data_IF_267803633323
#
_entry.id   IF_267803633323
#
_cell.length_a   1.000
_cell.length_b   1.000
_cell.length_c   1.000
_cell.angle_alpha   90.00
_cell.angle_beta   90.00
_cell.angle_gamma   90.00
#
_symmetry.space_group_name_H-M   'P 1'
#
loop_
_entity.id
_entity.type
_entity.pdbx_description
1 polymer ?
#
# COMPACT_ATOMS: atom_id res chain seq x y z
N UNK A 1 9.85 -12.34 -3.21
CA UNK A 1 10.00 -10.83 -2.22
C UNK A 1 9.70 -11.18 -0.57
N UNK A 2 10.84 -11.32 0.33
CA UNK A 2 10.96 -11.07 1.79
C UNK A 2 9.95 -10.03 2.12
N UNK A 3 9.33 -10.26 3.49
CA UNK A 3 8.67 -8.94 4.07
C UNK A 3 8.89 -8.00 4.20
N UNK A 4 10.54 -7.73 4.08
CA UNK A 4 11.36 -5.92 4.47
C UNK A 4 11.43 -5.91 3.07
N UNK A 5 11.33 -6.24 1.74
CA UNK A 5 11.94 -5.67 0.72
C UNK A 5 9.90 -4.72 0.18
N UNK A 6 9.56 -5.63 0.74
CA UNK A 6 7.52 -5.30 0.68
C UNK A 6 7.54 -3.50 1.58
N UNK A 7 8.54 -3.86 2.78
CA UNK A 7 8.09 -2.43 3.58
C UNK A 7 8.97 -1.55 2.80
N UNK A 8 10.51 -1.65 2.16
CA UNK A 8 10.81 -0.84 1.47
C UNK A 8 10.17 -0.15 0.76
N UNK A 9 9.35 -0.94 -0.34
CA UNK A 9 8.95 -0.76 -1.37
C UNK A 9 7.53 0.46 -1.35
N UNK A 10 6.82 0.10 -0.09
CA UNK A 10 6.18 0.51 0.37
C UNK A 10 6.08 1.92 0.48
N UNK A 11 6.89 2.15 1.37
CA UNK A 11 7.66 3.51 1.58
C UNK A 11 8.16 4.27 0.55
N UNK A 12 8.67 3.98 -0.13
CA UNK A 12 9.38 4.59 -0.99
C UNK A 12 8.40 5.08 -2.07
N UNK A 13 7.10 4.67 -2.43
CA UNK A 13 5.97 4.33 -3.00
C UNK A 13 5.45 5.73 -2.35
N UNK A 14 5.15 5.80 -1.13
CA UNK A 14 4.25 6.78 -0.38
C UNK A 14 5.20 8.22 -0.23
N UNK A 15 7.01 7.93 -0.32
CA UNK A 15 7.93 9.40 -0.74
C UNK A 15 7.28 9.35 -1.93
N UNK A 16 7.48 9.20 -2.65
CA UNK A 16 7.57 9.07 -4.53
C UNK A 16 6.01 10.21 -4.33
N UNK A 17 4.63 9.50 -4.18
CA UNK A 17 3.27 10.28 -4.05
C UNK A 17 3.49 11.46 -3.39
N UNK A 18 4.26 11.92 -2.07
CA UNK A 18 3.99 13.32 -1.63
C UNK A 18 5.24 14.11 -2.26
N UNK A 19 5.96 13.89 -3.11
CA UNK A 19 6.86 14.26 -3.70
C UNK A 19 6.20 14.68 -5.56
N UNK A 20 5.09 14.06 -5.86
CA UNK A 20 4.54 13.85 -7.30
C UNK A 20 4.07 15.23 -7.38
N UNK A 21 4.55 15.93 -9.15
CA UNK A 21 4.16 17.07 -9.33
C UNK A 21 2.38 17.50 -9.59
N UNK A 22 2.09 16.13 -10.15
CA UNK A 22 0.81 16.11 -10.64
C UNK A 22 0.21 14.69 -9.88
N UNK A 23 -1.56 15.35 -9.58
CA UNK A 23 -2.58 13.99 -8.99
C UNK A 23 -2.49 13.14 -9.27
N UNK A 24 -2.65 13.03 -10.85
CA UNK A 24 -2.62 11.53 -11.46
C UNK A 24 -0.91 10.72 -11.40
N UNK A 25 0.07 11.24 -11.16
CA UNK A 25 1.43 10.57 -10.82
C UNK A 25 0.95 10.28 -9.55
N UNK A 26 0.58 11.37 -8.26
CA UNK A 26 0.35 11.19 -7.05
C UNK A 26 -0.75 9.40 -6.98
N UNK A 27 -1.37 9.88 -7.51
CA UNK A 27 -2.35 8.60 -7.26
C UNK A 27 -2.06 7.62 -7.84
N UNK A 28 -0.97 7.32 -8.77
CA UNK A 28 -0.81 6.47 -9.30
C UNK A 28 -0.01 5.38 -8.26
N UNK A 29 1.26 5.90 -7.75
CA UNK A 29 2.25 5.50 -6.32
C UNK A 29 1.59 5.41 -5.25
N UNK A 30 0.61 5.91 -4.91
CA UNK A 30 -0.77 6.13 -3.33
C UNK A 30 -1.95 4.26 -3.65
N UNK A 31 -2.07 3.93 -5.44
CA UNK A 31 -2.53 2.74 -5.93
C UNK A 31 -1.49 1.74 -5.96
N UNK A 32 -0.08 1.78 -6.12
CA UNK A 32 0.85 0.80 -6.12
C UNK A 32 0.85 0.38 -4.69
N UNK A 33 1.26 1.86 -4.06
CA UNK A 33 1.63 1.16 -2.36
C UNK A 33 -0.02 0.62 -1.96
N UNK A 34 -1.08 1.06 -2.18
CA UNK A 34 -2.33 0.15 -1.73
C UNK A 34 -1.88 -1.39 -2.27
N UNK A 35 -1.39 -1.70 -3.55
CA UNK A 35 -1.29 -3.06 -3.64
C UNK A 35 0.09 -4.24 -2.72
N UNK A 36 0.79 -3.20 -2.31
CA UNK A 36 1.77 -3.76 -1.76
C UNK A 36 0.99 -3.88 -0.42
N UNK A 37 0.60 -2.69 0.14
CA UNK A 37 0.17 -3.07 1.75
C UNK A 37 -1.07 -4.65 1.78
N UNK A 38 -1.34 -5.00 0.63
CA UNK A 38 -2.50 -6.10 0.71
C UNK A 38 -1.58 -7.36 0.64
N UNK A 39 -0.21 -7.45 0.09
CA UNK A 39 0.76 -8.03 -0.02
C UNK A 39 1.03 -8.42 1.16
N UNK A 40 1.83 -7.21 2.12
CA UNK A 40 2.32 -7.49 3.24
C UNK A 40 1.26 -8.10 4.87
N UNK A 41 0.15 -7.87 3.81
CA UNK A 41 -1.21 -8.18 5.11
C UNK A 41 -1.14 -8.93 4.75
N UNK A 42 -1.72 -10.23 3.46
CA UNK A 42 -1.43 -11.81 3.11
C UNK A 42 -0.46 -11.98 3.93
N UNK A 43 0.85 -12.15 3.84
CA UNK A 43 2.25 -12.57 4.56
C UNK A 43 1.84 -12.68 5.90
N UNK A 44 1.77 -11.10 6.73
CA UNK A 44 1.55 -11.29 8.06
C UNK A 44 0.47 -11.99 8.27
N UNK A 45 -0.62 -12.28 7.68
CA UNK A 45 -1.88 -12.92 8.01
C UNK A 45 -1.25 -14.41 8.43
N UNK A 46 -0.78 -15.09 7.06
CA UNK A 46 0.09 -16.31 7.32
C UNK A 46 0.90 -16.51 8.45
N UNK A 47 1.54 -15.15 8.92
CA UNK A 47 2.08 -15.31 10.18
C UNK A 47 1.70 -15.41 11.55
N UNK A 48 0.44 -15.35 11.73
CA UNK A 48 -0.42 -14.98 12.50
C UNK A 48 -0.20 -13.77 13.33
N UNK A 49 0.29 -12.74 12.67
CA UNK A 49 0.86 -11.30 12.98
C UNK A 49 -0.27 -10.18 13.05
N UNK A 50 -1.02 -9.93 14.03
CA UNK A 50 -2.00 -9.14 14.10
C UNK A 50 -1.90 -7.87 13.19
N UNK A 51 -0.97 -7.02 13.12
CA UNK A 51 -0.47 -6.13 12.32
C UNK A 51 -1.59 -6.32 10.63
N UNK A 52 -1.56 -7.68 10.50
CA UNK A 52 -1.71 -7.86 9.00
C UNK A 52 -3.59 -6.48 8.81
N UNK A 53 -4.26 -6.80 10.03
CA UNK A 53 -5.45 -6.38 9.77
C UNK A 53 -5.29 -4.82 9.40
N UNK A 54 -3.67 -4.15 10.03
CA UNK A 54 -3.86 -2.83 9.89
C UNK A 54 -3.03 -2.56 8.14
N UNK A 55 -2.67 -3.71 7.61
CA UNK A 55 -2.37 -3.54 6.08
C UNK A 55 -2.91 -3.44 5.20
N UNK A 56 -4.47 -4.49 5.35
CA UNK A 56 -5.71 -4.93 4.37
C UNK A 56 -6.16 -3.38 4.35
N UNK A 57 -6.68 -2.97 6.02
CA UNK A 57 -7.63 -1.66 5.56
C UNK A 57 -6.81 -0.84 4.74
N UNK A 58 -5.17 -0.65 5.02
CA UNK A 58 -4.84 0.08 4.27
C UNK A 58 -5.15 -0.08 2.73
N UNK A 59 -4.61 -1.36 2.51
CA UNK A 59 -4.67 -1.78 0.95
C UNK A 59 -6.76 -1.03 0.26
N UNK A 60 -7.32 -1.26 1.29
CA UNK A 60 -8.75 -0.89 1.03
C UNK A 60 -9.00 0.31 1.20
N UNK A 61 -8.34 1.49 1.52
CA UNK A 61 -8.56 2.95 1.74
C UNK A 61 -8.26 3.41 0.29
N UNK A 62 -7.57 3.16 -0.91
CA UNK A 62 -7.18 3.58 -1.87
C UNK A 62 -8.23 3.11 -3.01
N UNK A 63 -8.91 1.69 -2.94
CA UNK A 63 -10.26 1.14 -3.78
C UNK A 63 -11.73 1.73 -3.55
N UNK A 64 -11.72 2.79 -2.26
CA UNK A 64 -12.11 3.85 -2.02
C UNK A 64 -11.95 4.60 -2.20
N UNK A 65 -11.25 5.21 -2.72
CA UNK A 65 -11.28 6.53 -3.12
C UNK A 65 -11.32 6.68 -4.68
N UNK A 66 -10.98 5.63 -5.26
CA UNK A 66 -11.29 4.85 -6.79
C UNK A 66 -12.96 4.59 -7.27
N UNK A 67 -13.43 3.93 -6.46
CA UNK A 67 -14.78 3.75 -6.63
C UNK A 67 -15.92 4.93 -6.50
N UNK A 68 -15.59 5.78 -5.83
CA UNK A 68 -16.33 7.03 -5.85
C UNK A 68 -16.10 8.28 -6.79
N UNK A 69 -15.95 8.02 -8.16
CA UNK A 69 -15.79 9.01 -9.01
C UNK A 69 -16.93 8.33 -10.07
#
# INVERSE_FOLDING_TARGET
MDLNSLYFDHQLLLIRARRAASVGIRRQYEVEASYIAGRIGGMQRKLGAAAALTWERLSAVNDRALANR
#
